data_IF_178120247563
#
_entry.id   IF_178120247563
#
_cell.length_a   1.000
_cell.length_b   1.000
_cell.length_c   1.000
_cell.angle_alpha   90.00
_cell.angle_beta   90.00
_cell.angle_gamma   90.00
#
_symmetry.space_group_name_H-M   'P 1'
#
loop_
_entity.id
_entity.type
_entity.pdbx_description
1 polymer ?
#
# COMPACT_ATOMS: atom_id res chain seq x y z
N UNK A 1 -4.24 -14.62 3.67
CA UNK A 1 -4.49 -13.79 2.46
C UNK A 1 -3.46 -14.12 1.41
N UNK A 2 -1.86 -13.97 2.02
CA UNK A 2 -0.55 -13.62 0.81
C UNK A 2 -0.68 -15.13 0.42
N UNK A 3 -0.93 -16.47 0.41
CA UNK A 3 -0.69 -17.08 -0.20
C UNK A 3 -1.97 -17.03 -1.54
N UNK A 4 -2.75 -16.52 -1.81
CA UNK A 4 -3.68 -16.45 -2.27
C UNK A 4 -3.34 -15.76 -3.76
N UNK A 5 -3.28 -16.37 -4.70
CA UNK A 5 -3.31 -15.61 -6.27
C UNK A 5 -3.19 -14.35 -6.34
N UNK A 6 -2.91 -13.34 -6.43
CA UNK A 6 -3.77 -11.63 -6.45
C UNK A 6 -4.64 -11.86 -7.57
N UNK A 7 -4.68 -11.99 -8.70
CA UNK A 7 -6.12 -12.49 -9.93
C UNK A 7 -7.51 -12.96 -8.49
N UNK A 8 -7.41 -13.86 -8.21
CA UNK A 8 -8.54 -14.58 -7.19
C UNK A 8 -8.81 -13.42 -5.98
N UNK A 9 -7.65 -12.64 -5.32
CA UNK A 9 -8.32 -11.41 -4.25
C UNK A 9 -8.79 -10.16 -5.10
N UNK A 10 -8.45 -10.11 -6.68
CA UNK A 10 -8.83 -9.13 -6.93
C UNK A 10 -10.38 -9.45 -7.71
N UNK A 11 -10.75 -10.24 -8.04
CA UNK A 11 -11.92 -10.93 -8.14
C UNK A 11 -12.65 -10.81 -7.04
N UNK A 12 -12.81 -11.26 -6.06
CA UNK A 12 -13.40 -11.46 -4.89
C UNK A 12 -13.71 -10.13 -4.61
N UNK A 13 -13.17 -8.93 -4.43
CA UNK A 13 -13.54 -7.65 -4.40
C UNK A 13 -14.34 -6.94 -5.42
N UNK A 14 -14.23 -7.44 -6.32
CA UNK A 14 -14.68 -7.12 -7.86
C UNK A 14 -16.43 -7.92 -7.30
N UNK A 15 -16.48 -8.85 -6.60
CA UNK A 15 -18.14 -9.50 -6.44
C UNK A 15 -18.43 -8.76 -5.19
N UNK A 16 -17.48 -8.65 -4.27
CA UNK A 16 -18.26 -7.62 -3.06
C UNK A 16 -18.47 -6.28 -3.71
N UNK A 17 -17.86 -5.85 -4.16
CA UNK A 17 -18.36 -3.87 -4.28
C UNK A 17 -19.38 -3.98 -5.86
N UNK A 18 -20.09 -5.34 -6.72
CA UNK A 18 -20.65 -4.43 -7.64
C UNK A 18 -21.71 -4.23 -6.74
N UNK A 19 -22.73 -3.50 -7.54
CA UNK A 19 -24.17 -3.18 -6.79
C UNK A 19 -25.13 -4.24 -6.69
N UNK A 20 -25.02 -5.65 -7.01
CA UNK A 20 -25.44 -7.17 -6.47
C UNK A 20 -24.57 -7.61 -5.50
N UNK A 21 -23.56 -6.89 -5.22
CA UNK A 21 -22.64 -7.88 -4.18
C UNK A 21 -23.21 -7.68 -2.83
N UNK A 22 -22.41 -8.40 -2.00
CA UNK A 22 -22.68 -8.66 -0.64
C UNK A 22 -22.94 -7.28 0.12
N UNK A 23 -22.09 -6.69 0.03
CA UNK A 23 -21.67 -4.75 0.51
C UNK A 23 -23.02 -4.05 0.00
N UNK A 24 -23.56 -4.52 -1.14
CA UNK A 24 -24.95 -3.64 -0.79
C UNK A 24 -25.98 -4.45 -0.60
N UNK A 25 -25.99 -5.33 -0.75
CA UNK A 25 -26.84 -6.94 -0.26
C UNK A 25 -27.03 -6.06 1.80
N UNK A 26 -26.27 -6.09 2.27
CA UNK A 26 -25.56 -5.89 3.64
C UNK A 26 -26.36 -4.07 4.15
N UNK A 27 -26.18 -3.39 3.08
CA UNK A 27 -26.47 -1.70 3.07
C UNK A 27 -27.95 -1.74 3.15
N UNK A 28 -28.62 -2.44 2.04
CA UNK A 28 -29.73 -3.23 2.01
C UNK A 28 -30.80 -3.37 3.28
N UNK A 29 -30.14 -4.03 3.57
CA UNK A 29 -31.06 -4.65 4.87
C UNK A 29 -31.24 -3.81 5.80
N UNK A 30 -30.16 -2.61 5.82
CA UNK A 30 -29.58 -1.47 7.02
C UNK A 30 -30.61 -0.34 6.40
N UNK A 31 -31.38 -0.13 5.54
CA UNK A 31 -32.07 0.65 4.90
C UNK A 31 -31.83 1.79 3.94
N UNK A 32 -30.47 1.91 3.96
CA UNK A 32 -29.68 2.55 3.11
C UNK A 32 -29.83 1.95 1.19
N UNK A 33 -29.99 3.14 0.55
CA UNK A 33 -30.15 2.73 -0.50
C UNK A 33 -28.90 2.20 -1.37
N UNK A 34 -28.61 1.77 -2.69
CA UNK A 34 -27.45 0.77 -3.16
C UNK A 34 -26.34 2.02 -3.06
N UNK A 35 -24.72 1.62 -3.12
CA UNK A 35 -23.97 2.63 -3.06
C UNK A 35 -23.13 2.07 -4.45
N UNK A 36 -22.85 2.74 -5.68
CA UNK A 36 -22.26 2.12 -6.69
C UNK A 36 -20.79 2.62 -6.72
N UNK A 37 -19.99 1.55 -6.03
CA UNK A 37 -18.55 1.51 -5.41
C UNK A 37 -17.47 1.02 -6.67
N UNK A 38 -17.86 -0.33 -7.34
CA UNK A 38 -17.59 -0.46 -8.73
C UNK A 38 -17.15 0.58 -9.76
N UNK A 39 -16.12 0.75 -10.41
CA UNK A 39 -16.24 1.67 -11.43
C UNK A 39 -15.66 2.88 -10.95
N UNK A 40 -15.43 2.91 -9.53
CA UNK A 40 -14.95 4.44 -8.86
C UNK A 40 -13.63 4.53 -8.31
N UNK A 41 -12.34 5.43 -8.06
CA UNK A 41 -11.52 5.77 -7.54
C UNK A 41 -11.35 4.95 -6.62
N UNK A 42 -12.50 5.12 -5.53
CA UNK A 42 -12.29 4.63 -3.87
C UNK A 42 -12.55 2.64 -4.43
N UNK A 43 -12.33 2.41 -5.14
CA UNK A 43 -12.96 0.82 -5.64
C UNK A 43 -11.26 0.08 -5.86
N UNK A 44 -10.46 1.32 -6.44
CA UNK A 44 -8.86 1.26 -7.10
C UNK A 44 -8.23 0.85 -5.78
N UNK A 45 -8.68 2.19 -5.07
CA UNK A 45 -7.74 2.30 -3.55
C UNK A 45 -7.83 1.42 -2.96
N UNK A 46 -9.45 1.11 -2.25
CA UNK A 46 -9.45 -0.24 -1.68
C UNK A 46 -8.52 -1.97 -2.24
N UNK A 47 -8.72 -1.77 -3.14
CA UNK A 47 -8.01 -2.80 -3.69
C UNK A 47 -6.57 -3.32 -3.89
N UNK A 48 -6.25 -1.85 -3.70
CA UNK A 48 -4.94 -1.66 -3.68
C UNK A 48 -4.22 -1.90 -2.44
N UNK A 49 -5.06 -1.04 -1.35
CA UNK A 49 -4.70 -1.21 0.07
C UNK A 49 -4.97 -2.58 0.48
N UNK A 50 -5.67 -3.16 -0.07
CA UNK A 50 -5.79 -4.71 0.55
C UNK A 50 -4.78 -5.37 0.34
N UNK A 51 -4.18 -5.58 -1.06
CA UNK A 51 -3.43 -6.18 -1.59
C UNK A 51 -2.16 -6.15 -1.50
N UNK A 52 -1.72 -4.69 -0.87
CA UNK A 52 -0.57 -4.19 -0.48
C UNK A 52 0.19 -4.43 0.91
N UNK A 53 -1.29 -4.28 1.56
CA UNK A 53 -1.18 -4.46 3.22
C UNK A 53 -0.50 -5.21 3.87
N UNK A 54 -0.58 -6.42 3.74
CA UNK A 54 0.44 -7.54 3.65
C UNK A 54 2.37 -6.93 3.50
N UNK A 55 2.60 -6.51 2.19
CA UNK A 55 4.00 -5.86 2.46
C UNK A 55 4.34 -4.69 3.23
N UNK A 56 3.37 -4.33 3.86
CA UNK A 56 3.52 -3.20 4.87
C UNK A 56 3.36 -3.04 5.90
N UNK A 57 2.60 -4.35 6.41
CA UNK A 57 2.67 -4.67 7.84
C UNK A 57 3.63 -5.28 8.47
N UNK A 58 4.51 -6.71 7.37
CA UNK A 58 5.02 -7.33 7.58
C UNK A 58 6.61 -6.49 8.30
N UNK A 59 7.53 -5.85 7.80
CA UNK A 59 8.31 -4.85 7.53
C UNK A 59 7.96 -4.25 8.96
N UNK A 60 6.87 -3.57 9.78
CA UNK A 60 6.52 -2.94 10.74
C UNK A 60 6.72 -4.17 12.07
N UNK A 61 5.70 -4.98 11.43
CA UNK A 61 5.45 -6.08 12.58
C UNK A 61 7.24 -6.68 12.99
N UNK A 62 8.38 -6.73 11.69
CA UNK A 62 9.19 -7.43 12.14
C UNK A 62 10.45 -6.58 13.19
N UNK A 63 10.23 -5.06 12.94
CA UNK A 63 10.96 -4.43 14.10
C UNK A 63 9.88 -4.62 15.62
N UNK A 64 9.10 -4.08 15.24
CA UNK A 64 8.17 -4.24 16.56
C UNK A 64 8.25 -5.70 17.42
N UNK A 65 8.57 -6.50 16.96
CA UNK A 65 8.61 -7.72 17.46
C UNK A 65 10.05 -7.98 18.12
N UNK A 66 10.98 -7.09 17.66
CA UNK A 66 12.48 -7.61 18.05
C UNK A 66 12.59 -6.18 19.09
N UNK A 67 11.54 -5.20 19.36
CA UNK A 67 11.78 -4.31 20.85
C UNK A 67 11.76 -5.13 21.57
N UNK A 68 12.81 -4.55 22.14
CA UNK A 68 13.06 -4.65 23.87
C UNK A 68 11.79 -4.31 25.31
N UNK A 69 11.13 -5.34 25.43
CA UNK A 69 10.16 -5.06 26.47
C UNK A 69 10.47 -3.74 27.72
N UNK A 70 12.04 -3.93 27.80
CA UNK A 70 12.39 -3.40 29.13
C UNK A 70 12.26 -1.61 28.42
N UNK A 71 12.49 -1.40 27.53
CA UNK A 71 12.07 -0.07 27.06
C UNK A 71 10.84 0.27 27.30
N UNK A 72 9.64 -0.83 27.08
CA UNK A 72 8.13 -0.02 27.12
C UNK A 72 8.05 0.20 28.90
N UNK A 73 9.14 -0.99 29.52
CA UNK A 73 8.67 -0.86 31.06
C UNK A 73 9.03 0.46 31.64
N UNK A 74 10.38 0.97 31.34
CA UNK A 74 10.99 2.32 31.36
C UNK A 74 10.57 3.05 31.63
N UNK A 75 9.49 3.17 30.22
CA UNK A 75 8.99 4.23 29.97
C UNK A 75 8.02 4.59 30.77
N UNK A 76 7.39 3.33 31.62
CA UNK A 76 6.24 3.06 32.24
C UNK A 76 6.63 3.22 33.60
N UNK A 77 7.71 3.34 33.94
CA UNK A 77 8.02 3.55 35.19
C UNK A 77 8.16 5.25 35.58
N UNK A 78 8.52 5.94 34.34
CA UNK A 78 9.20 7.45 34.16
C UNK A 78 7.30 8.22 34.16
N UNK A 79 6.40 7.47 34.19
CA UNK A 79 5.03 7.71 34.59
C UNK A 79 4.25 8.07 33.21
N UNK A 80 4.85 7.26 32.15
CA UNK A 80 3.91 7.65 30.58
C UNK A 80 2.95 6.76 30.64
N UNK A 81 1.78 7.22 30.43
CA UNK A 81 0.55 6.25 29.87
C UNK A 81 1.07 5.96 28.94
N UNK A 82 -0.14 4.87 28.25
CA UNK A 82 0.27 3.85 27.67
C UNK A 82 0.10 4.76 25.97
N UNK A 83 -0.85 5.98 26.07
CA UNK A 83 -0.74 6.28 24.26
C UNK A 83 0.56 7.41 24.38
N UNK A 84 1.18 7.93 25.67
CA UNK A 84 2.67 8.56 25.53
C UNK A 84 3.71 7.61 25.15
N UNK A 85 3.71 6.17 25.23
CA UNK A 85 4.94 5.25 25.02
C UNK A 85 4.46 4.98 23.77
N UNK A 86 3.01 4.65 23.32
CA UNK A 86 2.92 4.62 21.97
C UNK A 86 3.73 5.96 21.13
N UNK A 87 3.04 7.03 21.12
CA UNK A 87 3.55 8.07 20.48
C UNK A 87 5.50 8.30 20.26
N UNK A 88 5.91 8.36 21.77
CA UNK A 88 7.00 8.48 22.07
C UNK A 88 8.33 7.61 22.19
N UNK A 89 8.03 6.23 22.19
CA UNK A 89 8.53 5.02 22.28
C UNK A 89 8.19 4.36 20.91
N UNK A 90 7.34 3.80 20.56
CA UNK A 90 6.74 2.80 19.98
C UNK A 90 6.49 3.43 18.31
N UNK A 91 6.27 4.19 18.09
CA UNK A 91 5.93 4.70 16.51
C UNK A 91 7.27 5.35 16.31
N UNK A 92 8.69 6.04 16.96
CA UNK A 92 9.61 6.43 16.72
C UNK A 92 10.51 5.14 16.48
N UNK A 93 10.60 4.15 17.16
CA UNK A 93 11.51 3.18 16.51
C UNK A 93 10.87 2.01 15.97
N UNK A 94 9.41 2.10 15.00
CA UNK A 94 9.14 1.57 14.23
C UNK A 94 9.23 2.24 12.81
N UNK A 95 9.89 3.25 12.59
CA UNK A 95 9.86 4.19 11.63
C UNK A 95 11.12 3.82 10.72
N UNK A 96 11.89 3.43 10.86
CA UNK A 96 12.50 1.85 9.81
C UNK A 96 11.36 0.96 8.99
N UNK A 97 10.64 0.08 9.75
CA UNK A 97 9.71 -0.66 9.18
C UNK A 97 8.94 0.06 8.72
N UNK A 98 8.71 1.18 8.84
CA UNK A 98 7.35 1.98 7.99
C UNK A 98 8.09 2.31 6.82
N UNK A 99 9.40 2.56 6.65
CA UNK A 99 10.25 2.96 5.41
C UNK A 99 10.10 1.76 4.49
N UNK A 100 10.87 0.80 5.65
CA UNK A 100 10.51 -0.17 4.13
C UNK A 100 9.35 -0.93 3.78
N UNK A 101 8.68 -0.87 4.43
CA UNK A 101 7.13 -1.09 4.17
C UNK A 101 6.73 -0.03 2.91
N UNK A 102 6.83 0.97 2.96
CA UNK A 102 6.77 2.25 1.47
C UNK A 102 7.52 1.69 0.77
N UNK A 103 9.10 1.25 0.77
CA UNK A 103 9.75 1.22 -0.47
C UNK A 103 9.02 -0.22 -0.68
N UNK A 104 8.67 -1.56 -0.02
CA UNK A 104 8.02 -2.44 -0.47
C UNK A 104 7.07 -2.21 -1.31
N UNK A 105 5.96 -1.23 -0.94
CA UNK A 105 4.40 -1.05 -1.29
C UNK A 105 4.78 0.34 -2.87
N UNK A 106 5.57 0.75 -3.21
CA UNK A 106 6.42 1.56 -4.07
C UNK A 106 6.04 0.86 -5.27
N UNK A 107 6.81 0.26 -6.06
CA UNK A 107 6.86 -0.84 -6.64
C UNK A 107 5.85 -1.08 -7.55
N UNK A 108 5.14 -2.49 -7.12
CA UNK A 108 4.16 -2.78 -7.36
C UNK A 108 2.81 -2.16 -7.11
N UNK A 109 2.85 -1.29 -6.47
CA UNK A 109 1.59 0.12 -6.33
C UNK A 109 1.31 1.21 -7.78
N UNK A 110 2.64 1.34 -7.80
CA UNK A 110 3.04 2.25 -9.21
C UNK A 110 2.48 1.64 -10.49
N UNK A 111 3.19 0.25 -10.64
CA UNK A 111 2.92 -0.55 -11.67
C UNK A 111 1.98 -1.42 -11.98
N UNK A 112 1.63 -1.24 -11.41
CA UNK A 112 -0.16 -1.77 -11.45
C UNK A 112 -1.14 -1.73 -12.04
N UNK A 113 -1.90 -2.60 -12.97
CA UNK A 113 -3.15 -2.06 -14.05
C UNK A 113 -4.08 -3.02 -13.76
N UNK A 114 -3.96 -4.12 -13.18
CA UNK A 114 -4.83 -5.41 -13.39
C UNK A 114 -6.21 -4.92 -12.50
N UNK A 115 -5.46 -4.67 -11.16
CA UNK A 115 -6.83 -3.53 -10.18
C UNK A 115 -7.44 -2.56 -10.77
N UNK A 116 -7.02 -1.68 -11.50
CA UNK A 116 -7.51 -0.31 -12.10
C UNK A 116 -8.76 -0.70 -13.17
N UNK A 117 -7.92 -1.76 -13.94
CA UNK A 117 -8.93 -2.23 -14.87
C UNK A 117 -10.12 -3.08 -14.52
N UNK A 118 -10.01 -3.69 -13.77
CA UNK A 118 -10.88 -4.44 -12.85
C UNK A 118 -11.69 -3.77 -11.71
N UNK A 119 -11.47 -3.38 -11.37
CA UNK A 119 -12.51 -2.37 -10.38
C UNK A 119 -12.37 -1.03 -10.33
N UNK A 120 -11.43 -0.38 -11.10
CA UNK A 120 -11.84 1.12 -12.12
C UNK A 120 -12.50 0.93 -13.21
N UNK A 121 -13.32 -0.32 -13.47
CA UNK A 121 -14.22 -0.70 -14.98
C UNK A 121 -13.48 -0.13 -16.03
N UNK A 122 -12.19 0.63 -15.91
CA UNK A 122 -11.62 0.93 -17.72
C UNK A 122 -11.67 2.56 -17.48
N UNK A 123 -12.14 2.72 -16.31
CA UNK A 123 -12.09 4.52 -16.20
C UNK A 123 -11.09 5.35 -16.02
N UNK A 124 -10.26 4.39 -15.09
CA UNK A 124 -9.49 5.04 -14.33
C UNK A 124 -7.65 4.67 -14.88
N UNK A 125 -6.72 5.44 -15.40
CA UNK A 125 -5.56 4.90 -16.01
C UNK A 125 -4.21 5.21 -15.12
N UNK A 126 -3.73 4.39 -15.02
CA UNK A 126 -2.57 4.00 -14.02
C UNK A 126 -1.70 4.22 -14.91
N UNK A 127 -0.32 4.35 -14.62
CA UNK A 127 1.15 4.00 -15.40
C UNK A 127 1.01 2.90 -16.33
N UNK A 128 1.02 2.16 -15.41
CA UNK A 128 0.81 0.70 -15.95
C UNK A 128 -0.67 -0.01 -17.03
N UNK A 129 -1.38 0.59 -16.66
CA UNK A 129 -2.57 0.50 -18.24
C UNK A 129 -2.34 1.07 -19.41
N UNK A 130 -1.60 2.37 -19.30
CA UNK A 130 -0.81 2.90 -20.60
C UNK A 130 0.20 1.88 -20.83
N UNK A 131 0.69 1.40 -19.62
CA UNK A 131 2.15 0.28 -20.59
C UNK A 131 1.66 -0.82 -21.17
N UNK A 132 0.44 -1.55 -20.88
CA UNK A 132 -0.07 -2.52 -20.63
C UNK A 132 -0.68 -2.47 -22.19
N UNK A 133 -1.89 -1.15 -22.50
CA UNK A 133 -2.79 -0.32 -23.37
C UNK A 133 -2.01 -0.63 -24.94
N UNK A 134 -0.56 -0.17 -24.68
CA UNK A 134 0.64 0.10 -25.79
C UNK A 134 0.87 -1.32 -25.88
N UNK A 135 1.54 -1.79 -25.17
CA UNK A 135 1.62 -3.38 -25.45
C UNK A 135 0.92 -4.27 -26.43
N UNK A 136 -0.76 -4.17 -25.97
CA UNK A 136 -1.40 -4.74 -26.53
C UNK A 136 -1.70 -4.67 -27.89
N UNK A 137 -1.97 -3.04 -27.99
CA UNK A 137 -2.05 -2.68 -29.04
C UNK A 137 -0.55 -2.59 -30.00
N UNK A 138 0.28 -3.49 -29.67
CA UNK A 138 1.67 -3.95 -30.38
C UNK A 138 2.80 -2.82 -30.98
N UNK A 139 2.54 -1.82 -30.43
CA UNK A 139 3.13 -0.56 -30.37
C UNK A 139 4.56 -0.41 -28.87
N UNK A 140 5.08 -1.43 -29.35
CA UNK A 140 6.32 -1.99 -28.35
C UNK A 140 7.38 -1.19 -28.08
N UNK A 141 7.50 -0.12 -28.84
CA UNK A 141 8.31 0.33 -28.77
C UNK A 141 8.08 1.95 -27.68
N UNK A 142 6.82 2.20 -28.03
CA UNK A 142 6.10 3.27 -27.43
C UNK A 142 5.96 2.94 -25.52
N UNK A 143 5.12 1.36 -25.66
CA UNK A 143 5.42 0.77 -24.21
C UNK A 143 6.73 0.92 -23.53
N UNK A 144 7.35 0.59 -24.73
CA UNK A 144 9.54 0.86 -23.82
C UNK A 144 9.57 1.76 -23.17
N UNK A 145 9.15 2.74 -24.14
CA UNK A 145 9.73 4.28 -23.96
C UNK A 145 9.05 4.64 -22.41
N UNK A 146 7.92 4.33 -21.76
CA UNK A 146 6.85 4.68 -21.30
C UNK A 146 7.73 3.86 -19.90
N UNK A 147 7.93 2.85 -19.99
CA UNK A 147 8.42 1.73 -18.96
C UNK A 147 9.76 2.18 -18.14
N UNK A 148 10.57 2.53 -19.42
CA UNK A 148 11.56 3.06 -19.08
C UNK A 148 11.90 4.44 -18.35
N UNK A 149 10.91 5.06 -18.70
CA UNK A 149 11.24 6.53 -18.02
C UNK A 149 10.45 6.35 -16.79
N UNK A 150 9.32 5.40 -16.25
CA UNK A 150 8.55 4.77 -15.07
C UNK A 150 9.94 4.27 -14.01
N UNK A 151 10.91 3.36 -15.23
CA UNK A 151 12.03 3.01 -14.00
C UNK A 151 12.92 4.20 -13.80
N UNK A 152 13.25 5.15 -14.24
CA UNK A 152 14.05 6.18 -13.74
C UNK A 152 13.13 6.90 -12.73
N UNK A 153 12.17 7.35 -13.17
CA UNK A 153 10.97 7.51 -11.60
C UNK A 153 11.35 6.87 -10.68
N UNK A 154 10.70 5.53 -10.46
CA UNK A 154 10.86 4.74 -9.41
C UNK A 154 12.46 4.86 -8.67
N UNK A 155 13.33 4.27 -9.38
CA UNK A 155 15.24 4.62 -9.23
C UNK A 155 15.39 5.86 -8.43
N UNK A 156 14.13 7.31 -8.89
CA UNK A 156 14.63 8.42 -8.26
C UNK A 156 14.23 8.51 -7.17
N UNK A 157 12.83 7.82 -6.95
CA UNK A 157 12.29 7.87 -5.74
C UNK A 157 12.77 7.14 -4.78
N UNK A 158 12.85 5.71 -5.33
CA UNK A 158 13.95 4.84 -4.22
C UNK A 158 14.90 5.42 -3.07
N UNK A 159 16.14 6.28 -4.09
CA UNK A 159 17.16 6.87 -3.79
C UNK A 159 16.53 7.81 -2.84
N UNK A 160 16.05 8.27 -2.89
CA UNK A 160 15.05 9.70 -1.99
C UNK A 160 14.96 9.34 -1.07
N UNK A 161 14.28 7.94 -0.76
CA UNK A 161 13.55 7.40 -0.06
C UNK A 161 14.87 7.04 1.14
N UNK A 162 15.86 6.34 0.60
CA UNK A 162 16.82 5.82 1.10
C UNK A 162 17.32 7.19 1.83
N UNK A 163 17.87 8.30 1.24
CA UNK A 163 18.57 9.37 1.57
C UNK A 163 17.76 10.19 2.87
N UNK A 164 16.44 10.15 2.95
CA UNK A 164 15.83 10.46 4.17
C UNK A 164 15.63 9.31 4.89
N UNK A 165 16.04 7.82 4.75
CA UNK A 165 15.90 7.34 6.03
C UNK A 165 17.10 7.02 6.76
N UNK A 166 18.35 7.71 5.63
CA UNK A 166 19.84 7.21 6.64
C UNK A 166 19.83 8.59 6.94
N UNK A 167 19.54 9.85 6.80
CA UNK A 167 19.30 10.81 7.56
C UNK A 167 18.53 10.92 9.03
N UNK A 168 17.39 10.01 8.75
CA UNK A 168 16.33 9.56 9.83
C UNK A 168 17.38 8.55 11.15
N UNK A 169 17.84 7.53 10.30
CA UNK A 169 18.30 6.78 10.91
C UNK A 169 19.63 6.96 12.19
N UNK A 170 20.81 7.20 11.09
CA UNK A 170 21.63 7.25 11.39
C UNK A 170 22.14 8.92 11.70
N UNK A 171 21.59 10.05 11.38
CA UNK A 171 22.02 11.10 11.84
C UNK A 171 21.48 11.51 13.30
N UNK A 172 20.85 10.48 13.95
CA UNK A 172 20.83 10.52 16.05
C UNK A 172 22.03 10.51 16.84
N UNK A 173 23.14 10.41 15.98
CA UNK A 173 24.63 9.73 16.62
C UNK A 173 24.74 10.55 16.70
N UNK A 174 25.08 12.25 16.28
CA UNK A 174 25.78 13.15 15.80
C UNK A 174 25.76 14.67 17.00
N UNK A 175 24.93 14.50 18.11
CA UNK A 175 24.81 15.56 19.16
C UNK A 175 24.98 14.72 20.51
#
# INVERSE_FOLDING_TARGET
>A
PMWMNFLIRTYAWMTILQDTGILNSLIGRLGFGPVHIIGTETAVIIGMVYDYFPYMVLPIYSILAKLDGRLLEAARDLGCGSLSVLRRVIIPLSMPGVISGITMVLIPSISTFYISQKLGNGKFFLIGDAIEGQYVANNLHFAAAIAFILMLILLACMTAVKYVTARYVYGGDEE
#
